data_IF_716310037134
#
_entry.id   IF_716310037134
#
_cell.length_a   1.000
_cell.length_b   1.000
_cell.length_c   1.000
_cell.angle_alpha   90.00
_cell.angle_beta   90.00
_cell.angle_gamma   90.00
#
_symmetry.space_group_name_H-M   'P 1'
#
loop_
_entity.id
_entity.type
_entity.pdbx_description
1 polymer ?
#
# COMPACT_ATOMS: atom_id res chain seq x y z
N UNK A 1 -32.33 28.98 -43.28
CA UNK A 1 -30.83 28.75 -42.79
C UNK A 1 -30.44 29.10 -41.26
N UNK A 2 -31.53 29.51 -40.85
CA UNK A 2 -31.55 30.49 -39.35
C UNK A 2 -31.83 29.88 -38.54
N UNK A 3 -32.92 28.59 -38.74
CA UNK A 3 -33.20 27.69 -37.83
C UNK A 3 -32.40 26.47 -37.61
N UNK A 4 -31.27 26.48 -38.27
CA UNK A 4 -30.57 25.16 -38.45
C UNK A 4 -29.63 25.42 -37.69
N UNK A 5 -28.79 27.34 -37.42
CA UNK A 5 -27.75 27.34 -36.82
C UNK A 5 -28.53 27.53 -35.32
N UNK A 6 -29.42 27.70 -34.79
CA UNK A 6 -30.22 28.03 -33.62
C UNK A 6 -30.08 26.15 -32.71
N UNK A 7 -30.37 25.62 -34.06
CA UNK A 7 -30.56 23.95 -33.62
C UNK A 7 -29.32 22.93 -33.14
N UNK A 8 -28.45 24.01 -34.17
CA UNK A 8 -26.79 23.60 -33.67
C UNK A 8 -26.16 24.06 -32.78
N UNK A 9 -26.32 25.34 -32.12
CA UNK A 9 -26.10 25.94 -31.14
C UNK A 9 -26.61 25.42 -29.72
N UNK A 10 -28.19 24.86 -29.91
CA UNK A 10 -28.97 24.28 -28.78
C UNK A 10 -28.32 22.84 -28.17
N UNK A 11 -27.41 22.13 -29.25
CA UNK A 11 -26.96 20.84 -29.38
C UNK A 11 -25.69 20.86 -28.36
N UNK A 12 -24.70 21.86 -29.02
CA UNK A 12 -23.84 22.48 -28.02
C UNK A 12 -23.55 22.66 -27.03
N UNK A 13 -24.75 23.40 -26.48
CA UNK A 13 -24.56 23.83 -24.84
C UNK A 13 -24.76 22.13 -24.25
N UNK A 14 -25.39 21.19 -24.56
CA UNK A 14 -25.81 20.12 -23.84
C UNK A 14 -24.27 19.42 -23.54
N UNK A 15 -23.47 19.45 -24.13
CA UNK A 15 -21.62 18.62 -24.37
C UNK A 15 -21.53 19.24 -22.99
N UNK A 16 -21.08 20.55 -22.72
CA UNK A 16 -20.90 21.17 -21.21
C UNK A 16 -21.16 20.91 -20.21
N UNK A 17 -22.45 20.19 -19.67
CA UNK A 17 -22.79 20.31 -18.71
C UNK A 17 -22.22 18.81 -18.16
N UNK A 18 -21.40 18.12 -18.87
CA UNK A 18 -20.34 16.83 -18.30
C UNK A 18 -19.51 17.13 -17.35
N UNK A 19 -20.01 18.00 -16.17
CA UNK A 19 -18.77 18.38 -15.41
C UNK A 19 -18.85 16.64 -14.70
N UNK A 20 -18.02 16.33 -14.83
CA UNK A 20 -17.72 14.52 -13.91
C UNK A 20 -17.45 15.32 -12.06
N UNK A 21 -18.45 15.05 -11.62
CA UNK A 21 -18.10 15.63 -10.32
C UNK A 21 -16.79 15.08 -9.53
N UNK A 22 -15.64 15.69 -9.72
CA UNK A 22 -14.56 15.25 -8.60
C UNK A 22 -15.39 15.49 -7.32
N UNK A 23 -14.87 14.25 -6.86
CA UNK A 23 -15.22 14.22 -5.25
C UNK A 23 -14.28 15.00 -4.29
N UNK A 24 -15.35 15.84 -4.12
CA UNK A 24 -15.08 16.87 -2.78
C UNK A 24 -14.38 15.87 -2.13
N UNK A 25 -13.04 16.29 -1.36
CA UNK A 25 -12.82 15.81 -0.14
C UNK A 25 -13.11 16.42 0.90
N UNK A 26 -14.21 15.27 1.18
CA UNK A 26 -15.30 15.68 2.58
C UNK A 26 -14.63 16.21 3.66
N UNK A 27 -14.54 17.29 4.69
CA UNK A 27 -13.89 17.93 5.90
C UNK A 27 -14.69 17.36 6.55
N UNK A 28 -14.41 15.83 6.53
CA UNK A 28 -15.28 14.85 7.54
C UNK A 28 -14.67 15.98 9.02
N UNK A 29 -15.91 15.28 9.42
CA UNK A 29 -15.42 15.79 11.43
C UNK A 29 -14.63 14.85 12.08
N UNK A 30 -14.18 15.04 13.22
CA UNK A 30 -13.77 13.87 14.11
C UNK A 30 -14.44 12.64 13.59
N UNK A 31 -13.71 11.45 13.30
CA UNK A 31 -14.43 10.27 12.89
C UNK A 31 -14.13 9.36 14.11
N UNK A 32 -15.63 9.09 15.02
CA UNK A 32 -14.96 7.79 15.96
C UNK A 32 -14.62 6.67 15.52
N UNK A 33 -14.24 5.37 16.62
CA UNK A 33 -13.24 4.73 16.05
C UNK A 33 -13.71 3.88 15.23
N UNK A 34 -14.87 3.18 15.30
CA UNK A 34 -15.98 2.66 14.77
C UNK A 34 -16.07 2.92 13.03
N UNK A 35 -16.19 4.38 12.82
CA UNK A 35 -16.11 4.53 11.56
C UNK A 35 -15.08 5.22 10.55
N UNK A 36 -14.20 5.53 11.47
CA UNK A 36 -12.28 5.37 10.96
C UNK A 36 -11.98 4.31 10.25
N UNK A 37 -12.17 2.69 11.67
CA UNK A 37 -11.91 1.55 11.00
C UNK A 37 -12.80 0.81 10.00
N UNK A 38 -14.03 1.58 9.70
CA UNK A 38 -15.32 0.88 8.64
C UNK A 38 -14.64 1.89 7.47
N UNK A 39 -13.85 3.31 7.47
CA UNK A 39 -14.11 3.70 6.70
C UNK A 39 -12.52 3.23 5.80
N UNK A 40 -10.80 2.49 7.09
CA UNK A 40 -9.94 2.09 6.62
C UNK A 40 -10.35 0.75 5.96
N UNK A 41 -10.82 -0.40 6.11
CA UNK A 41 -11.23 -1.25 5.79
C UNK A 41 -11.95 -1.07 4.17
N UNK A 42 -13.28 -0.07 4.41
CA UNK A 42 -13.68 -0.20 2.80
C UNK A 42 -12.57 0.15 2.10
N UNK A 43 -11.51 1.56 2.49
CA UNK A 43 -10.51 1.54 1.51
C UNK A 43 -9.60 0.33 0.92
N UNK A 44 -9.44 -0.04 1.99
CA UNK A 44 -8.68 -1.50 1.63
C UNK A 44 -9.40 -2.36 0.85
N UNK A 45 -10.32 -2.46 0.91
CA UNK A 45 -11.85 -3.34 -0.21
C UNK A 45 -11.71 -3.26 -1.35
N UNK A 46 -10.89 -1.85 -1.68
CA UNK A 46 -10.91 -1.50 -3.18
C UNK A 46 -10.11 -2.36 -3.94
N UNK A 47 -10.47 -3.79 -4.38
CA UNK A 47 -9.80 -4.77 -5.43
C UNK A 47 -9.36 -4.46 -7.01
N UNK A 48 -8.96 -3.58 -7.21
CA UNK A 48 -8.49 -3.62 -8.88
C UNK A 48 -7.19 -4.17 -9.00
N UNK A 49 -6.68 -4.71 -10.26
CA UNK A 49 -5.19 -4.79 -10.65
C UNK A 49 -4.89 -3.16 -10.28
N UNK A 50 -3.20 -3.37 -10.06
CA UNK A 50 -2.68 -2.21 -9.38
C UNK A 50 -1.41 -2.54 -10.30
N UNK A 51 -0.95 -1.40 -11.10
CA UNK A 51 0.75 -1.45 -11.07
C UNK A 51 1.41 0.07 -10.83
N UNK A 52 2.39 -0.18 -10.31
CA UNK A 52 3.47 0.57 -10.50
C UNK A 52 5.11 0.52 -10.95
N UNK A 53 5.80 1.70 -10.43
CA UNK A 53 7.12 1.70 -11.12
C UNK A 53 7.79 2.32 -10.48
N UNK A 54 8.96 2.17 -9.85
CA UNK A 54 9.73 2.90 -8.85
C UNK A 54 10.95 2.50 -8.91
N UNK A 55 11.94 2.83 -7.50
CA UNK A 55 13.33 2.96 -7.02
C UNK A 55 13.27 2.16 -5.65
N UNK A 56 13.85 0.77 -5.76
CA UNK A 56 14.32 0.57 -4.28
C UNK A 56 15.75 0.87 -4.12
N UNK A 57 15.59 1.33 -2.47
CA UNK A 57 17.10 2.43 -2.35
C UNK A 57 17.46 1.02 -1.21
N UNK A 58 18.11 0.24 -0.80
CA UNK A 58 18.86 -0.65 0.21
C UNK A 58 19.87 -0.11 1.23
N UNK A 59 19.85 0.83 2.42
CA UNK A 59 20.75 1.42 2.91
C UNK A 59 21.07 0.34 4.21
N UNK A 60 22.67 0.12 4.45
CA UNK A 60 23.26 -0.65 5.55
C UNK A 60 24.52 -0.56 5.47
N UNK A 61 25.30 -0.70 6.46
CA UNK A 61 26.65 -0.47 6.46
C UNK A 61 27.45 -1.24 5.49
N UNK A 62 27.16 -2.33 5.03
CA UNK A 62 27.65 -3.36 3.62
C UNK A 62 27.35 -3.04 2.89
N UNK A 63 25.73 -2.05 2.55
CA UNK A 63 25.39 -2.05 0.93
C UNK A 63 24.69 -0.82 1.09
N UNK A 64 24.77 0.16 0.01
CA UNK A 64 24.25 1.22 -0.88
C UNK A 64 24.07 0.91 -2.32
N UNK A 65 23.11 0.43 -2.26
CA UNK A 65 22.25 0.18 -3.53
C UNK A 65 21.21 0.63 -3.89
N UNK A 66 20.79 0.83 -5.26
CA UNK A 66 19.71 1.13 -6.08
C UNK A 66 18.61 0.20 -6.75
N UNK A 67 18.02 0.58 -7.09
CA UNK A 67 17.18 -0.90 -7.90
C UNK A 67 16.00 0.17 -8.46
N UNK A 68 15.46 -0.10 -10.06
CA UNK A 68 14.67 0.46 -10.50
C UNK A 68 13.62 -1.02 -10.38
N UNK A 69 12.25 -0.59 -10.23
CA UNK A 69 11.17 -1.66 -10.37
C UNK A 69 9.67 -1.62 -11.16
N UNK A 70 9.41 -2.92 -11.71
CA UNK A 70 7.82 -2.47 -12.16
C UNK A 70 7.36 -3.68 -11.40
N UNK A 71 5.72 -3.03 -10.48
CA UNK A 71 5.27 -4.17 -9.60
C UNK A 71 4.08 -3.89 -10.16
N UNK A 72 2.94 -5.41 -10.54
CA UNK A 72 1.90 -5.46 -10.93
C UNK A 72 1.82 -6.53 -9.44
N UNK A 73 -0.11 -6.12 -9.33
CA UNK A 73 -0.89 -7.25 -8.51
C UNK A 73 -2.06 -6.93 -9.02
N UNK A 74 -2.79 -8.12 -8.65
CA UNK A 74 -3.98 -8.90 -9.03
C UNK A 74 -5.07 -9.34 -8.39
N UNK A 75 -5.71 -7.96 -7.53
CA UNK A 75 -6.83 -8.21 -6.83
C UNK A 75 -6.91 -8.96 -5.08
N UNK A 76 -5.61 -8.83 -4.80
CA UNK A 76 -5.03 -9.27 -3.50
C UNK A 76 -4.04 -10.55 -3.42
N UNK A 77 -4.42 -11.39 -4.63
CA UNK A 77 -3.96 -12.73 -4.93
C UNK A 77 -2.71 -13.40 -5.27
N UNK A 78 -2.28 -11.96 -6.51
CA UNK A 78 -0.99 -12.34 -7.02
C UNK A 78 -0.09 -10.86 -7.16
N UNK A 79 0.71 -10.89 -7.26
CA UNK A 79 1.95 -9.48 -6.84
C UNK A 79 3.20 -10.39 -7.74
N UNK A 80 3.26 -9.75 -8.73
CA UNK A 80 4.59 -9.69 -9.80
C UNK A 80 5.26 -8.47 -9.60
N UNK A 81 6.53 -8.61 -9.63
CA UNK A 81 7.61 -7.41 -9.23
C UNK A 81 9.06 -8.03 -10.39
N UNK A 82 9.36 -7.10 -11.48
CA UNK A 82 10.48 -7.00 -12.46
C UNK A 82 11.39 -6.27 -11.53
N UNK A 83 12.85 -6.50 -11.28
CA UNK A 83 14.03 -5.45 -10.67
C UNK A 83 14.91 -5.34 -11.90
N UNK A 84 14.85 -3.85 -11.71
CA UNK A 84 16.16 -3.64 -12.97
C UNK A 84 17.40 -2.73 -12.36
N UNK A 85 18.72 -3.06 -12.95
CA UNK A 85 19.83 -3.05 -12.53
C UNK A 85 20.16 -1.21 -13.53
N UNK A 86 21.39 -0.65 -12.87
CA UNK A 86 21.81 0.14 -14.29
C UNK A 86 21.27 -0.22 -15.95
N UNK A 87 21.05 0.75 -16.34
CA UNK A 87 20.79 0.89 -17.83
C UNK A 87 19.56 0.29 -17.78
N UNK A 88 18.56 -0.39 -17.21
CA UNK A 88 17.37 -1.11 -17.75
C UNK A 88 17.60 -2.46 -17.67
N UNK A 89 18.61 -3.33 -17.11
CA UNK A 89 19.16 -4.26 -17.56
C UNK A 89 18.20 -5.00 -16.41
N UNK A 90 16.94 -6.28 -16.75
CA UNK A 90 17.07 -7.04 -16.24
C UNK A 90 17.34 -7.68 -15.11
N UNK A 91 17.67 -7.86 -14.16
CA UNK A 91 18.04 -8.75 -12.30
C UNK A 91 17.90 -9.53 -12.30
N UNK A 92 16.13 -9.39 -12.29
CA UNK A 92 15.63 -10.82 -12.31
C UNK A 92 13.92 -10.12 -11.79
N UNK A 93 13.15 -11.57 -12.03
CA UNK A 93 11.70 -10.94 -11.53
C UNK A 93 11.31 -12.04 -10.32
N UNK A 94 9.83 -11.28 -9.63
CA UNK A 94 9.45 -12.30 -8.79
C UNK A 94 7.91 -12.31 -8.81
N UNK A 95 7.45 -13.98 -8.84
CA UNK A 95 5.88 -13.72 -8.95
C UNK A 95 5.58 -14.38 -7.36
N UNK A 96 4.78 -13.68 -6.79
CA UNK A 96 4.22 -14.39 -5.15
C UNK A 96 2.77 -14.60 -5.75
N UNK A 97 2.38 -15.36 -4.93
CA UNK A 97 0.84 -15.61 -4.67
C UNK A 97 1.17 -16.57 -3.57
N UNK A 98 -0.55 -16.59 -3.08
CA UNK A 98 -0.80 -17.38 -1.66
C UNK A 98 0.12 -18.61 -1.40
N UNK A 99 0.00 -19.04 -2.26
CA UNK A 99 0.65 -20.81 -2.53
C UNK A 99 2.08 -20.99 -2.63
N UNK A 100 2.54 -20.29 -3.78
CA UNK A 100 3.70 -20.49 -4.84
C UNK A 100 4.65 -18.90 -4.74
N UNK A 101 5.88 -19.39 -4.36
CA UNK A 101 6.97 -18.23 -4.98
C UNK A 101 7.52 -18.83 -6.02
N UNK A 102 7.32 -17.91 -6.88
CA UNK A 102 8.77 -17.96 -7.91
C UNK A 102 9.37 -17.03 -8.16
N UNK A 103 10.79 -17.14 -8.54
CA UNK A 103 12.03 -15.83 -8.54
C UNK A 103 12.83 -16.48 -9.66
N UNK A 104 13.06 -15.69 -10.92
CA UNK A 104 14.16 -15.47 -11.58
C UNK A 104 15.20 -15.02 -11.50
N UNK A 105 16.20 -15.30 -11.73
CA UNK A 105 17.90 -14.48 -11.06
C UNK A 105 18.25 -14.65 -12.89
N UNK A 106 17.93 -13.75 -13.64
CA UNK A 106 18.67 -13.29 -14.86
C UNK A 106 20.03 -13.52 -14.80
N UNK A 107 20.98 -12.71 -13.81
CA UNK A 107 22.39 -12.70 -13.76
C UNK A 107 22.84 -14.32 -13.69
N UNK A 108 22.31 -15.20 -13.14
CA UNK A 108 22.89 -16.49 -13.21
C UNK A 108 21.96 -17.75 -13.54
N UNK A 109 20.92 -16.98 -14.74
CA UNK A 109 19.85 -17.83 -15.37
C UNK A 109 19.78 -18.80 -14.34
N UNK A 110 19.15 -18.51 -13.43
CA UNK A 110 18.65 -19.82 -12.32
C UNK A 110 17.36 -19.32 -11.81
N UNK A 111 16.49 -20.10 -11.91
CA UNK A 111 15.06 -20.16 -11.43
C UNK A 111 14.82 -21.06 -9.63
N UNK A 112 14.25 -19.89 -9.02
CA UNK A 112 14.10 -20.29 -7.25
C UNK A 112 12.61 -20.46 -7.29
N UNK A 113 12.12 -21.36 -6.60
CA UNK A 113 10.83 -21.90 -6.25
C UNK A 113 9.96 -22.23 -4.87
N UNK A 114 9.82 -21.94 -4.68
CA UNK A 114 8.96 -22.45 -3.31
C UNK A 114 7.97 -21.76 -2.25
N UNK A 115 7.42 -22.18 -1.11
CA UNK A 115 6.35 -21.01 -0.28
C UNK A 115 7.10 -19.77 0.00
N UNK A 116 5.87 -18.68 -0.25
CA UNK A 116 6.42 -17.29 0.06
C UNK A 116 6.55 -17.14 1.09
N UNK A 117 6.25 -17.50 2.67
CA UNK A 117 7.02 -17.56 3.91
C UNK A 117 8.21 -17.98 4.35
N UNK A 118 8.69 -18.52 3.48
CA UNK A 118 9.78 -19.66 3.63
C UNK A 118 10.53 -18.84 2.92
N UNK A 119 10.60 -18.23 2.12
CA UNK A 119 11.74 -17.64 1.71
C UNK A 119 11.89 -16.17 1.97
N UNK A 120 10.53 -15.65 2.18
CA UNK A 120 10.91 -14.43 3.07
C UNK A 120 11.52 -13.91 3.91
N UNK A 121 11.50 -15.36 4.84
CA UNK A 121 12.51 -15.25 6.00
C UNK A 121 13.83 -15.52 5.68
N UNK A 122 14.24 -15.81 4.50
CA UNK A 122 15.31 -15.86 3.69
C UNK A 122 16.30 -14.72 3.73
N UNK A 123 15.16 -13.66 3.56
CA UNK A 123 15.99 -12.08 2.79
C UNK A 123 15.86 -11.31 4.39
N UNK A 124 17.34 -11.28 4.60
CA UNK A 124 18.09 -10.38 5.82
C UNK A 124 17.10 -9.31 5.89
N UNK A 125 16.51 -8.12 5.31
CA UNK A 125 16.10 -6.71 5.72
C UNK A 125 14.41 -6.79 5.82
N UNK A 126 13.93 -8.42 5.00
CA UNK A 126 12.34 -8.61 5.54
C UNK A 126 12.04 -9.66 5.95
N UNK A 127 12.32 -10.48 6.76
CA UNK A 127 12.24 -11.31 7.34
C UNK A 127 11.49 -11.70 8.41
N UNK A 128 11.20 -10.34 9.03
CA UNK A 128 10.66 -9.94 9.99
C UNK A 128 9.08 -9.39 9.77
N UNK A 129 8.96 -9.15 8.58
CA UNK A 129 7.68 -8.40 7.90
C UNK A 129 6.83 -9.62 7.12
N UNK A 130 5.80 -9.68 8.02
CA UNK A 130 4.58 -10.64 7.67
C UNK A 130 4.46 -10.26 5.95
N UNK A 131 3.94 -11.78 5.07
CA UNK A 131 3.72 -12.02 3.70
C UNK A 131 2.50 -11.19 3.26
N UNK A 132 1.54 -11.40 4.17
CA UNK A 132 0.11 -10.20 4.14
C UNK A 132 0.98 -8.69 3.98
N UNK A 133 1.45 -8.24 4.83
CA UNK A 133 1.71 -6.98 5.46
C UNK A 133 2.34 -6.09 4.26
N UNK A 134 3.72 -7.20 3.61
CA UNK A 134 4.72 -7.33 2.27
C UNK A 134 3.87 -6.94 1.06
N UNK A 135 2.88 -7.61 0.65
CA UNK A 135 1.63 -7.44 -0.36
C UNK A 135 0.76 -6.59 0.04
N UNK A 136 0.38 -6.57 1.12
CA UNK A 136 -0.99 -5.69 1.10
C UNK A 136 -0.02 -4.53 1.11
N UNK A 137 1.04 -4.01 1.86
CA UNK A 137 1.87 -2.74 1.23
C UNK A 137 1.95 -2.59 0.04
N UNK A 138 2.42 -3.33 -0.89
CA UNK A 138 2.50 -3.12 -2.44
C UNK A 138 1.64 -3.21 -3.33
N UNK A 139 0.65 -3.48 -2.60
CA UNK A 139 -1.23 -3.27 -3.00
C UNK A 139 -1.27 -2.06 -2.27
N UNK A 140 -1.17 -1.13 -1.40
CA UNK A 140 -1.91 0.06 -1.31
C UNK A 140 -2.81 -0.61 -0.04
N UNK A 141 -2.76 -1.48 0.54
CA UNK A 141 -4.13 -2.38 1.47
C UNK A 141 -3.02 -2.28 2.42
N UNK A 142 -3.81 -2.11 3.65
CA UNK A 142 -3.40 -3.25 4.98
C UNK A 142 -3.73 -3.79 5.82
N UNK A 143 -3.55 -4.72 5.10
CA UNK A 143 -3.99 -6.31 5.76
C UNK A 143 -4.13 -6.21 7.23
N UNK A 144 -3.85 -5.56 7.84
CA UNK A 144 -3.58 -5.57 9.12
C UNK A 144 -5.28 -5.31 9.84
N UNK A 145 -5.91 -5.00 9.28
CA UNK A 145 -7.24 -3.85 9.57
C UNK A 145 -8.29 -4.71 10.36
N UNK A 146 -8.51 -5.84 9.23
CA UNK A 146 -9.81 -7.00 9.53
C UNK A 146 -9.74 -7.39 10.57
N UNK A 147 -8.28 -7.92 11.46
CA UNK A 147 -8.20 -8.78 13.06
C UNK A 147 -8.30 -7.41 14.21
N UNK A 148 -7.70 -5.99 13.70
CA UNK A 148 -7.52 -4.91 14.90
C UNK A 148 -8.65 -4.97 15.14
N UNK A 149 -8.64 -4.91 16.53
CA UNK A 149 -9.75 -4.21 17.86
C UNK A 149 -8.88 -3.53 18.46
N UNK A 150 -9.55 -1.86 17.93
CA UNK A 150 -9.06 -0.78 17.87
C UNK A 150 -9.31 -0.15 19.67
N UNK A 151 -8.02 -0.66 20.14
CA UNK A 151 -8.07 -0.28 21.90
C UNK A 151 -8.22 1.07 22.21
N UNK A 152 -7.60 1.99 21.45
CA UNK A 152 -7.68 3.70 21.69
C UNK A 152 -7.84 4.47 20.40
N UNK A 153 -8.06 5.34 20.38
CA UNK A 153 -8.16 6.68 19.76
C UNK A 153 -7.59 8.19 20.17
N UNK A 154 -6.52 8.02 20.05
CA UNK A 154 -5.83 9.40 20.49
C UNK A 154 -5.80 10.41 19.15
N UNK A 155 -7.03 11.31 19.21
CA UNK A 155 -6.77 12.48 18.45
C UNK A 155 -6.30 13.52 18.46
N UNK A 156 -5.07 13.63 18.49
CA UNK A 156 -3.32 14.72 18.13
C UNK A 156 -4.35 16.07 17.39
N UNK A 157 -4.01 17.33 17.82
CA UNK A 157 -4.25 19.12 17.75
C UNK A 157 -3.76 18.52 16.20
N UNK A 158 -3.09 18.35 15.87
CA UNK A 158 -2.49 18.29 13.99
C UNK A 158 -3.91 17.18 13.31
N UNK A 159 -5.32 17.18 13.76
CA UNK A 159 -5.91 16.37 12.96
C UNK A 159 -5.49 15.06 12.37
N UNK A 160 -4.54 14.20 13.57
CA UNK A 160 -3.90 12.96 13.07
C UNK A 160 -4.60 11.82 14.13
N UNK A 161 -5.27 10.62 13.84
CA UNK A 161 -5.83 9.81 14.33
C UNK A 161 -4.34 8.39 14.90
N UNK A 162 -4.02 8.34 15.86
CA UNK A 162 -3.66 7.31 16.45
C UNK A 162 -4.33 6.04 17.25
N UNK A 163 -4.07 4.70 16.95
CA UNK A 163 -4.47 3.46 17.24
C UNK A 163 -3.33 2.48 17.32
N UNK A 164 -3.67 1.73 18.27
CA UNK A 164 -2.81 0.68 18.65
C UNK A 164 -3.74 -1.04 18.99
N UNK A 165 -3.12 -1.41 17.89
CA UNK A 165 -3.72 -3.36 18.18
C UNK A 165 -2.50 -4.11 19.05
N UNK A 166 -3.16 -4.98 19.97
CA UNK A 166 -2.66 -6.19 20.41
C UNK A 166 -2.51 -7.05 19.56
N UNK A 167 -1.31 -7.64 19.28
CA UNK A 167 -0.67 -8.94 18.65
C UNK A 167 -0.48 -10.08 19.49
N UNK A 168 0.57 -9.69 20.06
CA UNK A 168 -0.20 -10.98 21.71
C UNK A 168 0.37 -10.12 22.84
N UNK A 169 0.16 -10.96 23.70
CA UNK A 169 0.60 -9.91 25.04
C UNK A 169 1.94 -9.41 25.57
N UNK A 170 2.79 -9.32 24.32
CA UNK A 170 4.38 -8.81 24.66
C UNK A 170 4.45 -8.21 23.29
N UNK A 171 3.62 -8.16 22.46
CA UNK A 171 3.67 -7.31 20.69
C UNK A 171 2.52 -6.43 20.76
N UNK A 172 2.55 -5.14 20.27
CA UNK A 172 1.76 -4.54 19.45
C UNK A 172 1.88 -3.37 18.18
N UNK A 173 1.49 -3.47 17.73
CA UNK A 173 1.33 -2.28 16.52
C UNK A 173 0.65 -1.51 16.74
N UNK A 174 1.02 -0.13 16.60
CA UNK A 174 0.90 1.20 16.27
C UNK A 174 0.52 1.46 14.99
N UNK A 175 -0.58 2.41 15.08
CA UNK A 175 -1.11 2.79 13.71
C UNK A 175 -1.33 4.41 13.79
N UNK A 176 -0.76 5.20 12.76
CA UNK A 176 -1.15 6.81 12.70
C UNK A 176 -1.69 7.27 11.11
N UNK A 177 -2.93 7.73 11.51
CA UNK A 177 -3.76 8.08 10.08
C UNK A 177 -4.13 9.54 9.85
N UNK A 178 -3.37 10.03 9.38
CA UNK A 178 -3.59 11.29 8.72
C UNK A 178 -5.38 11.72 8.35
N UNK A 179 -5.87 12.73 9.08
CA UNK A 179 -7.41 12.62 9.40
C UNK A 179 -8.27 13.51 8.20
N UNK A 180 -6.95 14.45 7.42
CA UNK A 180 -7.34 15.09 6.16
C UNK A 180 -7.63 13.85 4.81
N UNK A 181 -7.08 13.12 5.10
CA UNK A 181 -6.38 12.32 3.87
C UNK A 181 -7.22 10.82 4.43
N UNK A 182 -7.44 10.54 5.67
CA UNK A 182 -7.69 8.97 6.51
C UNK A 182 -6.97 8.14 5.65
N UNK A 183 -5.77 8.35 5.62
CA UNK A 183 -5.16 7.45 4.81
C UNK A 183 -3.93 7.14 6.24
N UNK A 184 -3.41 5.80 6.42
CA UNK A 184 -2.30 5.19 7.02
C UNK A 184 -1.30 6.28 6.39
N UNK A 185 -0.70 7.23 8.20
CA UNK A 185 1.05 7.09 7.38
C UNK A 185 2.26 6.73 8.14
N UNK A 186 1.68 6.08 9.49
CA UNK A 186 2.83 5.18 9.60
C UNK A 186 2.04 4.12 10.50
N UNK A 187 3.41 2.79 10.80
CA UNK A 187 3.01 1.72 10.90
C UNK A 187 3.87 1.59 11.79
N UNK A 188 4.19 0.92 13.42
CA UNK A 188 5.25 0.02 13.91
C UNK A 188 4.96 -0.87 14.67
N UNK A 189 5.57 -2.10 14.62
CA UNK A 189 5.16 -3.17 15.52
C UNK A 189 6.34 -2.91 16.57
N UNK A 190 6.27 -2.94 18.00
CA UNK A 190 6.92 -3.04 19.33
C UNK A 190 6.74 -4.01 20.31
N UNK A 191 7.52 -4.34 20.69
CA UNK A 191 7.28 -5.23 22.11
C UNK A 191 6.83 -4.16 23.24
N UNK A 192 6.14 -5.03 24.27
CA UNK A 192 5.13 -4.56 25.49
C UNK A 192 6.70 -3.51 25.98
N UNK A 193 7.45 -3.87 25.75
CA UNK A 193 8.62 -2.59 26.52
C UNK A 193 8.81 -1.55 25.63
N UNK A 194 8.35 -1.23 24.36
CA UNK A 194 8.35 -0.07 23.56
C UNK A 194 9.56 -0.43 22.35
N UNK A 195 10.55 -1.44 22.42
CA UNK A 195 11.69 -1.80 21.18
C UNK A 195 10.55 -2.14 20.19
N UNK A 196 11.07 -1.33 19.00
CA UNK A 196 10.62 -1.12 17.60
C UNK A 196 10.99 -2.06 17.25
N UNK A 197 10.32 -3.13 16.69
CA UNK A 197 10.76 -4.63 15.69
C UNK A 197 11.00 -3.92 14.33
N UNK A 198 9.52 -3.13 13.62
CA UNK A 198 10.20 -2.61 12.39
C UNK A 198 8.82 -1.55 12.58
N UNK A 199 9.25 -0.69 11.47
CA UNK A 199 8.45 0.66 10.90
C UNK A 199 8.35 0.71 9.85
N UNK A 200 7.32 1.12 8.98
CA UNK A 200 7.26 1.66 7.69
C UNK A 200 6.40 3.05 7.68
N UNK A 201 6.70 3.80 7.12
CA UNK A 201 6.17 5.83 7.08
C UNK A 201 6.04 5.79 5.56
N UNK A 202 4.52 6.01 5.74
CA UNK A 202 4.21 6.78 3.85
C UNK A 202 4.44 8.24 4.20
N UNK A 203 4.56 8.51 2.40
CA UNK A 203 4.33 9.93 2.14
C UNK A 203 3.37 9.67 0.72
N UNK A 204 1.99 10.58 1.01
CA UNK A 204 1.11 10.50 -0.14
C UNK A 204 1.25 12.27 -0.71
N UNK A 205 1.93 12.05 -1.82
CA UNK A 205 2.17 13.59 -2.66
C UNK A 205 1.46 13.59 -3.53
#
# INVERSE_FOLDING_TARGET
>A
MRDLFRKMFAAAALLYAGCATVPQPQTIGMLSADELKAHLERTAAVSGAFSAEGTITVNSPSMNQSAGFDLFTRGGDSVKMAVYGPFGITVGTALFTRTEFTAYNALNNTVYRGNPERQMKMLPFIKDIPFELLVGSLQGKHPLLPAVEIDSVTITASRSYTFTSIVSDSVVDRFTVDGDLLRITKCSRRTAAGTVLWRVEYSYT
#
